data_IF_497420803036
#
_entry.id   IF_497420803036
#
_cell.length_a   1.000
_cell.length_b   1.000
_cell.length_c   1.000
_cell.angle_alpha   90.00
_cell.angle_beta   90.00
_cell.angle_gamma   90.00
#
_symmetry.space_group_name_H-M   'P 1'
#
loop_
_entity.id
_entity.type
_entity.pdbx_description
1 polymer ?
#
# COMPACT_ATOMS: atom_id res chain seq x y z
N UNK A 1 5.25 -3.17 9.63
CA UNK A 1 3.78 -3.84 9.13
C UNK A 1 4.26 -4.54 8.34
N UNK A 2 3.74 -5.40 7.40
CA UNK A 2 3.47 -5.91 6.04
C UNK A 2 2.67 -6.01 5.05
N UNK A 3 2.33 -6.14 4.05
CA UNK A 3 0.63 -6.17 3.33
C UNK A 3 0.22 -7.17 3.95
N UNK A 4 0.18 -8.14 4.14
CA UNK A 4 -0.70 -8.95 4.49
C UNK A 4 -0.97 -8.83 5.69
N UNK A 5 -0.99 -8.37 6.27
CA UNK A 5 -1.33 -7.72 7.67
C UNK A 5 -2.44 -6.86 7.27
N UNK A 6 -2.55 -6.08 5.82
CA UNK A 6 -4.05 -5.04 5.86
C UNK A 6 -4.82 -6.50 5.46
N UNK A 7 -6.20 -5.51 5.76
CA UNK A 7 -7.26 -6.27 5.19
C UNK A 7 -7.56 -6.33 3.85
N UNK A 8 -7.64 -7.22 3.57
CA UNK A 8 -8.30 -7.84 1.44
C UNK A 8 -8.46 -6.68 1.16
N UNK A 9 -9.14 -5.54 1.56
CA UNK A 9 -9.73 -4.98 0.73
C UNK A 9 -8.21 -3.75 0.39
N UNK A 10 -7.65 -3.39 1.39
CA UNK A 10 -7.14 -2.31 1.48
C UNK A 10 -5.27 -2.84 0.60
N UNK A 11 -5.24 -4.28 0.29
CA UNK A 11 -4.25 -4.87 -0.08
C UNK A 11 -4.55 -4.67 -1.74
N UNK A 12 -5.75 -5.09 -1.54
CA UNK A 12 -6.46 -5.05 -3.27
C UNK A 12 -5.95 -3.43 -3.59
N UNK A 13 -6.21 -2.39 -3.28
CA UNK A 13 -6.37 -1.37 -2.96
C UNK A 13 -4.66 -0.58 -3.59
N UNK A 14 -4.01 -1.37 -2.33
CA UNK A 14 -2.76 -1.11 -2.59
C UNK A 14 -2.22 -1.42 -3.99
N UNK A 15 -2.37 -2.52 -4.14
CA UNK A 15 -1.78 -3.29 -6.07
C UNK A 15 -2.24 -2.54 -6.75
N UNK A 16 -3.26 -1.68 -6.84
CA UNK A 16 -4.10 -0.95 -7.93
C UNK A 16 -3.60 -0.32 -8.31
N UNK A 17 -3.34 0.78 -6.82
CA UNK A 17 -2.81 2.08 -6.72
C UNK A 17 -1.33 1.88 -7.11
N UNK A 18 -0.50 1.31 -6.64
CA UNK A 18 0.80 1.06 -7.37
C UNK A 18 1.01 0.38 -8.98
N UNK A 19 -0.30 -0.14 -9.05
CA UNK A 19 0.30 -0.30 -10.47
C UNK A 19 -0.33 0.69 -11.39
N UNK A 20 -1.09 1.81 -11.22
CA UNK A 20 -1.15 2.76 -11.71
C UNK A 20 0.19 4.03 -11.78
N UNK A 21 1.03 3.77 -10.83
CA UNK A 21 2.31 4.61 -10.95
C UNK A 21 2.13 5.52 -10.09
N UNK A 22 1.35 5.50 -8.52
CA UNK A 22 1.27 6.56 -7.83
C UNK A 22 2.24 6.95 -7.08
N UNK A 23 2.47 7.84 -6.43
CA UNK A 23 3.55 8.08 -4.99
C UNK A 23 3.48 7.53 -3.88
N UNK A 24 3.86 6.97 -3.70
CA UNK A 24 3.92 6.26 -1.89
C UNK A 24 3.28 7.56 -1.16
N UNK A 25 3.53 8.33 -0.89
CA UNK A 25 2.71 9.44 -0.19
C UNK A 25 1.00 9.29 -0.69
N UNK A 26 0.63 9.39 -1.86
CA UNK A 26 -0.39 9.55 -1.94
C UNK A 26 -1.16 8.01 -1.68
N UNK A 27 -0.84 7.42 -1.88
CA UNK A 27 -1.65 5.89 -1.33
C UNK A 27 -1.09 5.52 0.02
N UNK A 28 -0.50 5.93 0.34
CA UNK A 28 -0.59 5.98 1.82
C UNK A 28 -1.91 6.80 2.15
N UNK A 29 -1.88 8.09 1.62
CA UNK A 29 -3.20 8.97 2.41
C UNK A 29 -4.29 8.17 2.02
N UNK A 30 -4.30 7.74 0.93
CA UNK A 30 -5.87 7.09 0.27
C UNK A 30 -5.83 5.60 1.40
N UNK A 31 -4.54 4.89 1.58
CA UNK A 31 -5.19 4.04 2.36
C UNK A 31 -5.68 4.39 4.01
N UNK A 32 -5.01 5.05 4.67
CA UNK A 32 -5.40 5.41 5.82
C UNK A 32 -6.47 6.52 5.91
N UNK A 33 -6.66 6.81 5.03
CA UNK A 33 -8.27 7.44 5.25
C UNK A 33 -9.25 6.41 5.25
N UNK A 34 -8.95 5.56 4.19
CA UNK A 34 -10.33 4.88 3.62
C UNK A 34 -10.35 3.30 4.70
N UNK A 35 -9.40 3.00 5.19
CA UNK A 35 -9.46 1.99 6.17
C UNK A 35 -9.06 2.67 7.76
N UNK A 36 -8.79 3.47 7.79
CA UNK A 36 -8.44 4.09 9.11
C UNK A 36 -7.19 3.56 9.23
N UNK A 37 -6.31 3.51 8.62
CA UNK A 37 -4.73 2.98 8.97
C UNK A 37 -3.54 4.02 9.20
N UNK A 38 -2.47 3.38 9.92
CA UNK A 38 -1.83 4.60 10.21
C UNK A 38 0.01 4.47 9.27
N UNK A 39 -0.93 3.78 7.61
CA UNK A 39 0.78 3.29 7.23
C UNK A 39 1.88 4.89 6.92
N UNK A 40 3.11 4.56 6.65
CA UNK A 40 4.22 5.33 6.71
C UNK A 40 4.66 5.06 5.16
N UNK A 41 5.51 6.63 4.46
CA UNK A 41 5.54 6.33 2.67
C UNK A 41 6.90 4.94 3.09
N UNK A 42 7.60 5.19 4.26
CA UNK A 42 8.83 3.94 4.17
C UNK A 42 7.64 2.30 3.81
N UNK A 43 6.56 2.43 4.91
CA UNK A 43 5.89 1.15 5.30
C UNK A 43 5.75 0.67 3.52
N UNK A 44 5.12 1.64 3.18
CA UNK A 44 4.44 1.88 1.45
C UNK A 44 5.41 1.18 0.75
N UNK A 45 6.63 1.96 0.92
CA UNK A 45 7.92 1.66 -0.18
C UNK A 45 8.58 -0.16 0.13
N UNK A 46 8.40 -0.46 1.43
CA UNK A 46 8.91 -1.27 1.82
C UNK A 46 7.79 -2.84 0.97
N UNK A 47 6.73 -2.68 1.13
CA UNK A 47 5.65 -2.89 0.82
C UNK A 47 5.55 -3.28 -0.64
N UNK A 48 6.28 -2.21 -1.53
CA UNK A 48 5.95 -2.56 -3.03
C UNK A 48 7.00 -2.90 -3.53
N UNK A 49 8.42 -3.04 -2.27
CA UNK A 49 9.91 -3.88 -3.25
C UNK A 49 9.99 -5.29 -2.62
N UNK A 50 9.01 -5.46 -1.34
CA UNK A 50 9.51 -6.82 -0.82
C UNK A 50 7.65 -7.67 -0.68
N UNK A 51 6.83 -7.22 -1.15
CA UNK A 51 5.42 -8.07 -1.10
C UNK A 51 4.88 -8.04 -2.29
N UNK A 52 4.90 -7.13 -3.41
CA UNK A 52 4.60 -7.19 -4.41
C UNK A 52 5.64 -7.98 -5.44
N UNK A 53 4.51 -8.72 -6.47
CA UNK A 53 5.04 -9.28 -7.41
C UNK A 53 5.44 -8.88 -8.57
N UNK A 54 6.99 -9.47 -8.33
CA UNK A 54 7.54 -8.64 -9.75
C UNK A 54 7.42 -9.45 -11.08
N UNK A 55 6.77 -8.59 -11.95
CA UNK A 55 6.31 -9.18 -13.37
C UNK A 55 7.26 -8.70 -14.19
#
# INVERSE_FOLDING_TARGET
>A
MILSELPPAAQRDFARFTGYGWKAKIIMDLLNRRYDLRLTCDQIRRMQLLDLPKT
#
